data_IF_137961903078
#
_entry.id   IF_137961903078
#
_cell.length_a   1.000
_cell.length_b   1.000
_cell.length_c   1.000
_cell.angle_alpha   90.00
_cell.angle_beta   90.00
_cell.angle_gamma   90.00
#
_symmetry.space_group_name_H-M   'P 1'
#
loop_
_entity.id
_entity.type
_entity.pdbx_description
1 polymer ?
#
# COMPACT_ATOMS: atom_id res chain seq x y z
N UNK A 1 -10.23 21.50 7.01
CA UNK A 1 -9.21 20.64 6.42
C UNK A 1 -9.84 20.30 4.96
N UNK A 2 -9.11 20.30 4.36
CA UNK A 2 -9.75 19.93 1.94
C UNK A 2 -9.88 18.40 2.62
N UNK A 3 -9.08 17.55 3.18
CA UNK A 3 -9.26 16.26 3.08
C UNK A 3 -10.80 15.70 4.01
N UNK A 4 -11.21 16.63 4.80
CA UNK A 4 -12.52 16.03 4.99
C UNK A 4 -13.80 16.63 4.16
N UNK A 5 -13.23 16.78 3.03
CA UNK A 5 -14.47 17.46 1.94
C UNK A 5 -14.95 15.88 1.38
N UNK A 6 -16.09 15.64 1.40
CA UNK A 6 -16.71 14.81 0.97
C UNK A 6 -16.21 14.35 -0.49
N UNK A 7 -16.21 13.14 -0.33
CA UNK A 7 -15.61 12.32 -1.74
C UNK A 7 -13.79 12.94 -2.26
N UNK A 8 -12.94 13.42 -1.30
CA UNK A 8 -12.04 13.32 -1.30
C UNK A 8 -11.01 12.72 -0.73
N UNK A 9 -9.24 12.44 -1.21
CA UNK A 9 -8.52 11.50 -0.89
C UNK A 9 -6.87 12.22 -0.93
N UNK A 10 -6.69 11.84 0.24
CA UNK A 10 -4.92 11.78 0.00
C UNK A 10 -4.17 10.88 -0.87
N UNK A 11 -3.74 11.77 -1.70
CA UNK A 11 -2.78 10.31 -2.75
C UNK A 11 -1.14 10.59 -2.20
N UNK A 12 -0.52 9.76 -1.66
CA UNK A 12 0.61 9.66 -1.77
C UNK A 12 1.40 9.16 -2.76
N UNK A 13 2.50 10.11 -3.44
CA UNK A 13 2.83 9.24 -4.78
C UNK A 13 4.82 9.00 -4.62
N UNK A 14 5.01 9.58 -3.48
CA UNK A 14 6.77 9.12 -2.90
C UNK A 14 7.19 8.18 -3.09
N UNK A 15 8.51 7.90 -2.86
CA UNK A 15 9.04 6.51 -3.03
C UNK A 15 8.20 5.70 -1.73
N UNK A 16 8.47 4.11 -1.96
CA UNK A 16 7.62 3.35 -0.94
C UNK A 16 8.70 3.40 0.70
N UNK A 17 10.03 3.59 0.18
CA UNK A 17 10.54 3.31 1.29
C UNK A 17 10.69 5.04 2.13
N UNK A 18 10.36 5.65 1.52
CA UNK A 18 10.11 7.09 2.37
C UNK A 18 8.36 7.27 3.00
N UNK A 19 7.78 6.79 2.15
CA UNK A 19 6.23 6.66 2.69
C UNK A 19 6.37 6.16 3.98
N UNK A 20 7.01 4.62 4.04
CA UNK A 20 6.43 3.57 5.23
C UNK A 20 7.31 4.30 6.74
N UNK A 21 8.33 5.25 6.26
CA UNK A 21 8.72 5.33 7.45
C UNK A 21 7.75 7.02 8.17
N UNK A 22 6.77 7.27 7.26
CA UNK A 22 6.06 8.38 7.76
C UNK A 22 5.43 9.12 6.39
N UNK A 23 4.08 9.28 6.86
CA UNK A 23 2.96 9.56 6.15
C UNK A 23 1.97 9.91 6.79
N UNK A 24 0.74 10.76 6.03
CA UNK A 24 -0.04 11.54 6.36
C UNK A 24 -1.22 10.48 7.02
N UNK A 25 -2.00 10.38 7.88
CA UNK A 25 -2.89 9.63 8.15
C UNK A 25 -4.33 9.67 7.18
N UNK A 26 -4.67 8.68 6.36
CA UNK A 26 -5.54 8.57 5.91
C UNK A 26 -5.03 8.72 4.51
N UNK A 27 -3.70 8.82 4.02
CA UNK A 27 -3.24 8.68 2.63
C UNK A 27 -3.29 7.13 2.25
N UNK A 28 -3.64 7.18 0.91
CA UNK A 28 -3.11 6.37 -0.01
C UNK A 28 -1.91 6.59 -0.85
N UNK A 29 -1.17 4.99 -1.03
CA UNK A 29 0.02 5.22 -1.42
C UNK A 29 0.22 4.70 -2.68
N UNK A 30 0.49 5.19 -3.39
CA UNK A 30 0.61 4.67 -5.06
C UNK A 30 1.75 5.60 -5.45
N UNK A 31 2.77 5.39 -5.60
CA UNK A 31 4.12 5.61 -5.89
C UNK A 31 4.38 5.82 -7.63
N UNK A 32 5.17 7.00 -7.64
CA UNK A 32 5.09 7.01 -9.03
C UNK A 32 6.64 6.00 -9.79
N UNK A 33 7.00 5.30 -9.05
CA UNK A 33 8.36 4.50 -9.35
C UNK A 33 8.05 3.37 -9.37
N UNK A 34 6.94 2.91 -9.47
CA UNK A 34 5.80 1.32 -9.91
C UNK A 34 4.94 1.64 -10.60
N UNK A 35 4.20 0.77 -10.81
CA UNK A 35 3.07 0.56 -11.81
C UNK A 35 1.56 1.43 -11.65
N UNK A 36 2.44 3.16 -11.47
CA UNK A 36 1.54 3.77 -10.99
C UNK A 36 -0.09 3.52 -11.86
N UNK A 37 0.25 4.67 -13.35
CA UNK A 37 -1.05 4.10 -13.70
C UNK A 37 -2.01 3.16 -13.47
N UNK A 38 -1.72 1.47 -13.71
CA UNK A 38 -2.84 0.20 -13.67
C UNK A 38 -3.25 0.72 -11.79
N UNK A 39 -2.36 1.11 -10.98
CA UNK A 39 -2.62 0.59 -9.40
C UNK A 39 -3.92 1.91 -9.59
N UNK A 40 -3.60 3.41 -10.02
CA UNK A 40 -4.28 4.19 -9.90
C UNK A 40 -5.76 3.71 -10.41
N UNK A 41 -6.11 3.26 -11.38
CA UNK A 41 -7.18 2.73 -12.03
C UNK A 41 -7.94 1.78 -11.35
N UNK A 42 -7.23 0.73 -10.69
CA UNK A 42 -7.27 -0.43 -9.98
C UNK A 42 -7.67 -0.09 -8.01
N UNK A 43 -7.84 1.10 -7.56
CA UNK A 43 -7.58 1.35 -6.41
C UNK A 43 -8.61 2.52 -6.70
N UNK A 44 -8.64 3.50 -7.15
CA UNK A 44 -9.40 4.32 -6.69
C UNK A 44 -11.25 4.36 -7.09
N UNK A 45 -11.06 3.55 -8.75
CA UNK A 45 -12.62 3.29 -8.90
C UNK A 45 -13.09 4.35 -9.37
N UNK A 46 -13.34 5.15 -9.14
CA UNK A 46 -14.27 6.60 -9.33
C UNK A 46 -13.40 7.95 -9.69
N UNK A 47 -13.35 7.82 -10.96
CA UNK A 47 -12.22 9.30 -11.75
C UNK A 47 -13.03 10.09 -11.52
N UNK A 48 -14.05 10.98 -10.83
CA UNK A 48 -14.50 11.93 -9.82
C UNK A 48 -13.66 12.25 -8.77
N UNK A 49 -13.29 11.39 -7.95
CA UNK A 49 -12.86 11.27 -6.91
C UNK A 49 -11.93 12.70 -6.71
N UNK A 50 -11.66 13.30 -5.84
CA UNK A 50 -10.54 14.60 -5.68
C UNK A 50 -9.40 14.00 -4.88
N UNK A 51 -8.23 14.27 -5.66
CA UNK A 51 -7.14 14.18 -5.06
C UNK A 51 -5.94 15.35 -4.74
N UNK A 52 -5.79 15.21 -3.32
CA UNK A 52 -4.72 15.85 -2.92
C UNK A 52 -3.48 15.45 -2.67
N UNK A 53 -2.60 15.51 -3.47
CA UNK A 53 -1.13 14.97 -3.44
C UNK A 53 -0.36 15.27 -2.68
N UNK A 54 0.38 13.95 -2.22
CA UNK A 54 1.74 14.45 -1.60
C UNK A 54 2.75 13.80 -2.20
N UNK A 55 3.78 14.46 -2.56
CA UNK A 55 5.11 14.48 -3.27
C UNK A 55 6.02 14.67 -3.18
N UNK A 56 7.40 14.53 -3.83
CA UNK A 56 8.84 15.18 -3.85
C UNK A 56 8.76 16.14 -4.28
N UNK A 57 9.78 17.22 -4.19
CA UNK A 57 10.01 18.62 -4.76
C UNK A 57 9.90 18.42 -6.54
N UNK A 58 9.03 19.06 -6.91
CA UNK A 58 8.99 19.01 -8.59
C UNK A 58 8.28 17.48 -9.05
N UNK A 59 7.88 16.96 -8.41
CA UNK A 59 7.02 15.73 -9.10
C UNK A 59 6.02 16.42 -9.77
N UNK A 60 4.89 16.91 -8.62
CA UNK A 60 3.46 17.62 -8.94
C UNK A 60 3.25 17.62 -9.83
N UNK A 61 3.69 18.29 -11.32
CA UNK A 61 3.18 18.14 -12.75
C UNK A 61 3.46 16.42 -12.73
N UNK A 62 4.43 15.76 -13.12
CA UNK A 62 4.71 14.57 -13.56
C UNK A 62 3.75 13.73 -12.85
N UNK A 63 3.07 13.69 -11.75
CA UNK A 63 1.76 13.09 -11.03
C UNK A 63 0.24 13.43 -11.65
N UNK A 64 0.34 15.07 -11.85
CA UNK A 64 -1.15 15.28 -12.33
C UNK A 64 -1.09 14.76 -13.59
N UNK A 65 0.25 14.76 -14.34
CA UNK A 65 0.08 14.55 -15.94
C UNK A 65 -0.22 12.43 -15.64
N UNK A 66 0.00 11.73 -15.09
CA UNK A 66 0.12 10.65 -14.86
C UNK A 66 -1.21 10.18 -14.79
N UNK A 67 -1.60 10.63 -13.80
CA UNK A 67 -3.05 10.88 -13.32
C UNK A 67 -4.32 11.20 -14.46
N UNK A 68 -3.95 12.56 -15.26
CA UNK A 68 -4.78 12.59 -16.07
C UNK A 68 -4.76 11.49 -17.48
N UNK A 69 -3.79 10.76 -17.84
CA UNK A 69 -3.62 10.09 -18.49
C UNK A 69 -4.37 8.71 -18.78
N UNK A 70 -4.97 8.73 -17.37
CA UNK A 70 -5.91 7.53 -17.21
C UNK A 70 -7.27 8.22 -16.37
N UNK A 71 -7.94 9.15 -16.36
CA UNK A 71 -8.84 10.16 -16.35
C UNK A 71 -8.91 10.56 -15.12
N UNK A 72 -8.24 10.84 -14.42
CA UNK A 72 -8.52 11.10 -12.96
C UNK A 72 -7.87 13.12 -12.90
N UNK A 73 -8.81 13.90 -13.95
CA UNK A 73 -8.34 15.37 -13.91
C UNK A 73 -8.90 16.20 -12.34
N UNK A 74 -9.00 15.12 -11.38
CA UNK A 74 -9.87 16.33 -10.02
C UNK A 74 -8.71 16.56 -9.08
N UNK A 75 -7.15 16.96 -9.48
CA UNK A 75 -6.58 16.88 -8.94
C UNK A 75 -6.64 18.39 -8.23
N UNK A 76 -6.77 18.82 -7.27
CA UNK A 76 -7.18 19.95 -5.98
C UNK A 76 -5.60 20.72 -5.63
N UNK A 77 -4.57 19.87 -5.95
CA UNK A 77 -3.41 20.50 -5.77
C UNK A 77 -2.42 19.38 -4.86
N UNK A 78 -1.28 19.93 -4.39
CA UNK A 78 -0.60 18.91 -3.58
C UNK A 78 -0.09 20.23 -2.51
N UNK A 79 0.74 19.24 -1.40
CA UNK A 79 1.32 19.75 -0.23
C UNK A 79 2.07 20.62 -0.39
N UNK A 80 2.19 21.64 -0.30
CA UNK A 80 3.43 22.76 -0.28
C UNK A 80 4.50 22.10 0.27
N UNK A 81 5.70 22.27 0.36
CA UNK A 81 6.94 22.01 1.12
C UNK A 81 6.73 20.05 1.27
N UNK A 82 5.53 19.59 0.76
CA UNK A 82 5.54 17.97 0.80
C UNK A 82 5.18 17.74 2.26
N UNK A 83 5.73 16.25 2.65
CA UNK A 83 5.48 15.89 3.83
C UNK A 83 6.58 16.10 5.03
N UNK A 84 7.64 16.78 4.61
CA UNK A 84 8.71 17.32 5.14
C UNK A 84 7.89 18.36 6.01
N UNK A 85 7.63 19.53 6.10
CA UNK A 85 6.33 20.52 6.23
C UNK A 85 5.27 19.95 7.15
N UNK A 86 4.82 19.44 6.99
CA UNK A 86 3.21 18.16 7.62
C UNK A 86 4.43 17.79 8.76
N UNK A 87 5.30 17.23 8.73
CA UNK A 87 6.36 16.43 9.75
C UNK A 87 6.65 17.76 10.63
N UNK A 88 7.35 18.84 9.86
CA UNK A 88 7.83 19.90 11.23
C UNK A 88 7.19 21.21 11.66
N UNK A 89 5.84 21.13 11.29
CA UNK A 89 4.64 21.66 11.85
C UNK A 89 4.12 20.86 12.92
N UNK A 90 4.62 19.74 13.34
CA UNK A 90 3.93 18.94 14.71
C UNK A 90 2.86 18.30 14.50
N UNK A 91 2.43 18.01 12.94
CA UNK A 91 1.04 17.44 12.42
C UNK A 91 1.12 15.74 12.64
N UNK A 92 0.15 15.21 12.82
CA UNK A 92 -0.19 13.56 13.22
C UNK A 92 0.15 12.60 11.81
N UNK A 93 1.15 11.66 12.04
CA UNK A 93 1.70 10.49 11.28
C UNK A 93 1.86 9.48 11.17
N UNK A 94 1.26 8.61 10.55
CA UNK A 94 1.71 7.38 10.28
C UNK A 94 2.70 6.37 9.45
N UNK A 95 3.02 5.68 10.23
CA UNK A 95 4.17 4.37 9.90
C UNK A 95 3.16 3.03 9.79
N UNK A 96 4.27 2.24 8.65
CA UNK A 96 3.60 0.93 8.31
C UNK A 96 5.26 0.36 8.45
N UNK A 97 4.96 -1.01 9.54
CA UNK A 97 6.43 -1.63 9.57
C UNK A 97 6.83 -2.48 8.74
N UNK A 98 8.10 -3.18 8.74
CA UNK A 98 8.62 -3.56 7.59
C UNK A 98 9.19 -4.67 8.48
N UNK A 99 9.43 -6.21 7.59
CA UNK A 99 10.36 -7.18 7.68
C UNK A 99 10.77 -7.77 6.31
N UNK A 100 11.84 -8.40 6.12
CA UNK A 100 12.29 -9.03 5.16
C UNK A 100 11.99 -10.19 5.77
N UNK A 101 12.45 -10.76 4.12
CA UNK A 101 12.22 -12.66 4.09
C UNK A 101 12.40 -13.55 5.55
N UNK A 102 13.63 -13.44 5.62
CA UNK A 102 14.74 -14.00 6.96
C UNK A 102 13.85 -13.40 8.06
N UNK A 103 12.99 -12.46 8.26
CA UNK A 103 12.35 -12.21 9.69
C UNK A 103 11.23 -12.54 9.51
N UNK A 104 10.47 -12.69 8.34
CA UNK A 104 8.95 -13.64 8.28
C UNK A 104 9.13 -14.95 8.67
N UNK A 105 10.18 -15.69 8.16
CA UNK A 105 10.77 -17.12 8.43
C UNK A 105 10.97 -17.63 9.73
N UNK A 106 11.45 -16.31 10.97
CA UNK A 106 11.52 -16.69 12.53
C UNK A 106 10.12 -16.74 12.99
N UNK A 107 9.11 -15.93 12.26
CA UNK A 107 7.81 -15.99 12.86
C UNK A 107 6.77 -16.95 12.06
N UNK A 108 7.22 -17.63 11.30
CA UNK A 108 5.99 -18.28 10.75
C UNK A 108 5.37 -19.38 10.84
N UNK A 109 6.57 -20.16 12.23
CA UNK A 109 5.60 -21.21 13.61
C UNK A 109 4.48 -20.73 14.22
N UNK A 110 4.36 -19.41 14.04
CA UNK A 110 4.05 -19.20 15.35
C UNK A 110 2.71 -18.31 15.39
N UNK A 111 1.71 -18.76 14.26
CA UNK A 111 0.16 -18.89 13.71
C UNK A 111 0.62 -17.42 13.75
N UNK A 112 1.50 -16.90 12.87
CA UNK A 112 0.80 -15.74 12.10
C UNK A 112 -0.01 -15.39 11.25
N UNK A 113 -0.65 -14.26 10.96
CA UNK A 113 -1.59 -13.59 10.06
C UNK A 113 -0.54 -13.25 8.65
N UNK A 114 -0.60 -14.00 7.76
CA UNK A 114 -0.84 -13.65 6.55
C UNK A 114 -1.20 -13.13 5.23
N UNK A 115 -1.00 -12.08 5.14
CA UNK A 115 -2.13 -11.26 3.50
C UNK A 115 -1.34 -11.71 2.28
N UNK A 116 -1.78 -12.26 1.25
CA UNK A 116 -1.36 -12.51 -0.13
C UNK A 116 -2.09 -11.38 -0.96
N UNK A 117 -1.60 -10.43 -1.32
CA UNK A 117 -2.37 -9.49 -2.22
C UNK A 117 -1.71 -9.55 -3.99
N UNK A 118 -1.52 -10.88 -4.01
CA UNK A 118 -0.86 -10.73 -5.32
C UNK A 118 -2.46 -11.85 -6.42
N UNK A 119 -2.27 -11.48 -8.08
CA UNK A 119 -3.79 -11.48 -8.51
C UNK A 119 -3.92 -13.26 -8.45
N UNK A 120 -4.93 -13.51 -9.06
CA UNK A 120 -5.48 -15.55 -8.55
C UNK A 120 -4.24 -16.32 -9.90
N UNK A 121 -3.63 -15.62 -10.65
CA UNK A 121 -2.89 -16.60 -11.56
C UNK A 121 -1.03 -16.45 -10.79
N UNK A 122 -0.95 -15.25 -10.27
CA UNK A 122 0.17 -15.62 -9.55
C UNK A 122 0.24 -16.57 -7.84
N UNK A 123 -1.06 -16.38 -7.85
CA UNK A 123 -0.84 -17.46 -6.45
C UNK A 123 -1.09 -19.31 -6.91
N UNK A 124 -1.74 -19.15 -8.01
CA UNK A 124 -1.92 -20.47 -8.01
C UNK A 124 -0.74 -21.19 -8.61
N UNK A 125 0.65 -20.22 -9.61
CA UNK A 125 1.80 -21.16 -8.80
C UNK A 125 2.66 -21.06 -7.89
N UNK A 126 2.07 -21.26 -6.80
CA UNK A 126 2.57 -20.81 -5.48
C UNK A 126 2.23 -19.86 -4.63
N UNK A 127 2.10 -20.41 -3.12
CA UNK A 127 1.66 -19.46 -2.29
C UNK A 127 1.88 -20.09 -0.71
N UNK A 128 2.03 -19.32 0.46
CA UNK A 128 2.18 -19.31 1.60
C UNK A 128 1.18 -20.23 2.27
N UNK A 129 1.17 -21.37 2.62
CA UNK A 129 0.29 -22.50 3.49
C UNK A 129 -0.30 -21.37 4.68
N UNK A 130 -1.52 -21.56 4.83
CA UNK A 130 -2.08 -20.94 6.01
C UNK A 130 -2.43 -19.51 5.45
N UNK A 131 -2.36 -18.62 4.38
CA UNK A 131 -2.07 -16.97 4.26
C UNK A 131 -3.39 -16.85 3.58
N UNK A 132 -3.91 -15.92 3.98
CA UNK A 132 -5.51 -15.12 3.33
C UNK A 132 -5.07 -14.53 1.74
N UNK A 133 -5.53 -14.57 1.15
CA UNK A 133 -5.75 -14.45 -0.15
C UNK A 133 -7.08 -13.18 -0.34
N UNK A 134 -6.67 -11.83 -0.45
CA UNK A 134 -7.15 -10.96 -1.18
C UNK A 134 -6.97 -10.15 -1.87
N UNK A 135 -6.70 -10.18 -3.73
CA UNK A 135 -6.23 -9.23 -4.62
C UNK A 135 -6.20 -7.79 -3.93
N UNK A 136 -4.96 -7.12 -4.26
CA UNK A 136 -4.74 -5.50 -3.92
C UNK A 136 -5.99 -4.83 -4.61
N UNK A 137 -7.01 -5.09 -5.65
CA UNK A 137 -7.96 -4.27 -5.90
C UNK A 137 -9.23 -4.42 -5.54
N UNK A 138 -9.52 -5.55 -4.73
CA UNK A 138 -10.68 -6.17 -3.78
C UNK A 138 -10.27 -5.82 -2.52
N UNK A 139 -9.02 -5.29 -2.07
CA UNK A 139 -8.53 -5.29 -0.86
C UNK A 139 -9.27 -4.07 0.10
N UNK A 140 -10.36 -3.03 -0.98
CA UNK A 140 -10.99 -1.92 -0.05
C UNK A 140 -12.43 -2.50 -0.37
N UNK A 141 -12.90 -3.36 -0.60
CA UNK A 141 -14.38 -4.19 -0.86
C UNK A 141 -14.44 -5.00 0.50
N UNK A 142 -13.45 -6.18 0.22
CA UNK A 142 -13.02 -7.57 0.51
C UNK A 142 -12.48 -7.70 2.10
N UNK A 143 -11.85 -6.78 2.37
CA UNK A 143 -11.30 -6.53 3.61
C UNK A 143 -12.11 -6.66 5.11
N UNK A 144 -13.34 -6.78 4.96
CA UNK A 144 -14.64 -7.17 5.76
C UNK A 144 -14.01 -8.59 7.10
N UNK A 145 -13.76 -9.49 5.70
CA UNK A 145 -13.60 -10.85 6.50
C UNK A 145 -12.07 -10.93 7.66
N UNK A 146 -11.47 -9.77 7.19
CA UNK A 146 -9.95 -9.39 8.10
C UNK A 146 -10.53 -9.09 9.46
N UNK A 147 -9.47 -9.48 11.14
CA UNK A 147 -9.83 -8.44 11.54
C UNK A 147 -9.16 -7.61 12.20
N UNK A 148 -9.80 -6.12 12.20
CA UNK A 148 -8.41 -5.47 12.50
C UNK A 148 -7.51 -5.32 13.71
N UNK A 149 -8.23 -5.96 14.57
CA UNK A 149 -7.35 -5.92 15.78
C UNK A 149 -6.16 -6.99 15.35
N UNK A 150 -5.73 -7.73 14.71
CA UNK A 150 -5.12 -8.97 14.62
C UNK A 150 -3.12 -8.32 13.89
N UNK A 151 -2.00 -8.14 13.88
CA UNK A 151 -1.33 -8.11 13.25
C UNK A 151 -1.16 -8.91 11.55
N UNK A 152 -0.80 -8.15 10.30
CA UNK A 152 -0.83 -8.72 9.10
C UNK A 152 0.18 -8.36 8.73
N UNK A 153 1.20 -9.83 8.16
CA UNK A 153 2.06 -9.55 7.55
C UNK A 153 1.69 -9.64 6.02
N UNK A 154 1.69 -8.40 5.02
CA UNK A 154 0.91 -8.51 3.68
C UNK A 154 2.11 -8.29 2.60
N UNK A 155 1.86 -9.61 1.30
CA UNK A 155 3.02 -9.61 1.10
C UNK A 155 2.75 -9.31 -0.59
N UNK A 156 3.28 -9.25 -1.78
CA UNK A 156 2.75 -9.30 -2.95
C UNK A 156 4.47 -9.83 -4.14
N UNK A 157 4.33 -9.91 -4.87
CA UNK A 157 5.27 -10.39 -5.96
C UNK A 157 6.47 -9.64 -5.39
N UNK A 158 7.06 -8.37 -5.04
CA UNK A 158 8.18 -7.82 -5.21
C UNK A 158 8.40 -6.60 -4.00
N UNK A 159 7.13 -6.39 -3.90
CA UNK A 159 6.55 -5.44 -2.31
C UNK A 159 5.63 -4.23 -2.89
N UNK A 160 6.12 -3.45 -4.21
CA UNK A 160 4.81 -2.47 -3.78
C UNK A 160 3.48 -2.32 -4.12
N UNK A 161 2.64 -3.99 -4.31
CA UNK A 161 1.49 -3.80 -4.21
C UNK A 161 0.90 -4.09 -2.92
N UNK A 162 1.55 -4.52 -1.60
CA UNK A 162 1.49 -5.15 -0.30
C UNK A 162 1.95 -3.68 0.48
N UNK A 163 2.66 -2.65 -0.38
CA UNK A 163 2.64 -1.08 0.48
C UNK A 163 1.91 -0.32 0.12
N UNK A 164 0.70 -0.60 -0.97
CA UNK A 164 -0.52 0.04 -1.34
C UNK A 164 -1.32 -0.60 -0.88
N UNK A 165 -1.42 -2.00 -0.14
CA UNK A 165 -2.80 -2.66 0.64
C UNK A 165 -2.59 -1.93 2.21
N UNK A 166 -0.95 -2.49 2.54
CA UNK A 166 -0.93 -1.45 3.77
C UNK A 166 -1.55 -0.37 4.13
N UNK A 167 -1.39 0.91 2.94
CA UNK A 167 -1.57 1.76 3.14
C UNK A 167 -3.33 1.98 3.38
N UNK A 168 -4.23 1.07 2.11
CA UNK A 168 -5.59 0.68 2.54
C UNK A 168 -6.25 0.35 3.91
N UNK A 169 -5.40 -0.49 4.48
CA UNK A 169 -5.80 -1.07 5.30
C UNK A 169 -5.58 0.19 6.15
N UNK A 170 -4.62 0.22 6.49
CA UNK A 170 -4.39 1.73 7.66
C UNK A 170 -5.10 2.63 7.41
N UNK A 171 -5.74 3.13 6.61
CA UNK A 171 -7.18 3.77 6.44
C UNK A 171 -8.40 3.64 6.99
N UNK A 172 -8.48 1.88 6.86
CA UNK A 172 -9.52 1.31 7.46
C UNK A 172 -9.41 1.30 8.80
N UNK A 173 -8.53 1.42 9.54
CA UNK A 173 -8.34 0.90 11.01
C UNK A 173 -7.93 -0.24 11.35
N UNK A 174 -6.86 -1.02 10.37
CA UNK A 174 -5.53 -1.76 10.97
C UNK A 174 -4.09 -1.66 11.37
N UNK A 175 -4.90 -1.52 12.80
CA UNK A 175 -3.46 -0.71 13.40
C UNK A 175 -2.11 -1.38 12.52
N UNK A 176 -1.68 -2.66 13.05
CA UNK A 176 -0.77 -3.27 12.66
C UNK A 176 -0.65 -4.27 11.57
N UNK A 177 -0.21 -3.58 10.55
CA UNK A 177 0.35 -4.12 9.15
C UNK A 177 1.81 -4.25 9.13
N UNK A 178 2.26 -5.02 8.56
CA UNK A 178 3.69 -5.52 7.98
C UNK A 178 3.86 -5.77 6.82
N UNK A 179 4.73 -4.44 6.06
CA UNK A 179 5.23 -4.95 4.57
C UNK A 179 6.05 -6.09 4.50
N UNK A 180 5.96 -6.99 4.09
CA UNK A 180 6.92 -7.78 3.56
C UNK A 180 7.94 -7.38 2.92
N UNK A 181 8.88 -6.80 2.94
CA UNK A 181 10.03 -6.25 1.38
C UNK A 181 10.54 -7.61 0.93
N UNK A 182 10.38 -7.04 -0.48
CA UNK A 182 10.67 -7.88 -2.00
C UNK A 182 9.83 -8.97 -1.80
N UNK A 183 8.62 -9.23 -0.76
CA UNK A 183 7.33 -10.05 -1.54
C UNK A 183 7.63 -11.09 -1.70
N UNK A 184 6.69 -11.93 -2.47
CA UNK A 184 6.30 -13.69 -2.43
C UNK A 184 8.35 -13.96 -3.22
N UNK A 185 8.85 -13.14 -4.15
CA UNK A 185 9.67 -13.34 -4.74
C UNK A 185 11.24 -13.20 -4.13
N UNK A 186 11.15 -12.41 -2.56
CA UNK A 186 11.79 -12.75 -1.95
C UNK A 186 12.09 -14.20 -0.81
N UNK A 187 10.65 -14.21 -0.23
CA UNK A 187 10.48 -15.28 0.33
C UNK A 187 10.65 -16.50 0.15
N UNK A 188 10.30 -17.01 -1.49
CA UNK A 188 10.55 -18.04 -2.21
C UNK A 188 12.36 -18.20 -2.76
N UNK A 189 12.98 -17.69 -2.63
CA UNK A 189 14.61 -17.37 -2.89
C UNK A 189 14.98 -17.75 -1.63
N UNK A 190 14.64 -16.88 -0.76
CA UNK A 190 15.67 -16.58 0.46
C UNK A 190 15.23 -16.99 1.83
N UNK A 191 14.77 -17.89 1.78
CA UNK A 191 13.80 -18.53 3.05
C UNK A 191 13.89 -20.41 2.39
N UNK A 192 13.74 -21.09 3.85
CA UNK A 192 13.13 -22.69 3.84
C UNK A 192 11.84 -22.93 4.12
N UNK A 193 10.63 -21.63 3.43
CA UNK A 193 9.42 -21.45 4.39
C UNK A 193 8.85 -22.46 3.16
N UNK A 194 8.33 -23.56 2.99
CA UNK A 194 7.52 -24.21 2.24
C UNK A 194 6.68 -23.23 1.30
N UNK A 195 6.15 -23.73 -0.10
CA UNK A 195 5.89 -23.22 -0.85
C UNK A 195 4.56 -24.34 -1.12
N UNK A 196 3.39 -24.16 -1.08
CA UNK A 196 2.56 -24.96 -1.44
C UNK A 196 2.14 -24.74 -2.74
N UNK A 197 1.07 -25.26 -3.71
CA UNK A 197 0.88 -25.41 -5.29
C UNK A 197 -0.59 -26.06 -4.89
N UNK A 198 -1.12 -25.27 -6.04
CA UNK A 198 -2.59 -26.01 -6.05
C UNK A 198 -2.76 -26.65 -7.18
#
# INVERSE_FOLDING_TARGET
SLSTQENTIILDVRNQDVFKIGFIPDSIFIGLNGGFAPWVGAVLKDINIKILLVCEDGQAKEAIMRLSRVGFDNCLGYLEGGFRMWKNSGNPINTIGSANAKELEKFINNNINILDVRQVGERNNGYLKNSEHIPLALIDSENKSLNKSLKYYVHCAGGYRSMIACSILKKKGFNATIDVEGGFGSISNNTSIEISQN
#
